data_IF_347010998653
#
_entry.id   IF_347010998653
#
_cell.length_a   1.000
_cell.length_b   1.000
_cell.length_c   1.000
_cell.angle_alpha   90.00
_cell.angle_beta   90.00
_cell.angle_gamma   90.00
#
_symmetry.space_group_name_H-M   'P 1'
#
loop_
_entity.id
_entity.type
_entity.pdbx_description
1 polymer ?
#
# COMPACT_ATOMS: atom_id res chain seq x y z
N UNK A 1 -1.77 15.02 -11.24
CA UNK A 1 -2.96 15.65 -10.83
C UNK A 1 -2.99 16.56 -10.44
N UNK A 2 -2.57 18.07 -9.54
CA UNK A 2 -2.12 18.50 -8.50
C UNK A 2 -3.27 18.90 -7.96
N UNK A 3 -3.23 18.31 -6.70
CA UNK A 3 -4.23 18.44 -5.81
C UNK A 3 -2.59 20.04 -4.80
N UNK A 4 -2.90 21.16 -5.33
CA UNK A 4 -2.33 22.16 -4.67
C UNK A 4 -2.69 22.11 -2.49
N UNK A 5 -0.92 22.03 -2.04
CA UNK A 5 -1.09 22.17 -1.26
C UNK A 5 -1.49 22.70 -0.33
N UNK A 6 -2.36 24.08 -0.90
CA UNK A 6 -3.18 25.39 -0.50
C UNK A 6 -4.54 24.48 -0.58
N UNK A 7 -5.24 23.84 -0.58
CA UNK A 7 -6.45 23.16 -0.39
C UNK A 7 -6.13 22.48 0.87
N UNK A 8 -4.99 21.28 1.32
CA UNK A 8 -5.19 20.71 2.47
C UNK A 8 -4.79 21.60 3.72
N UNK A 9 -3.99 22.65 3.54
CA UNK A 9 -3.23 23.76 4.78
C UNK A 9 -4.84 24.05 5.00
N UNK A 10 -5.96 24.78 4.31
CA UNK A 10 -6.78 26.01 5.05
C UNK A 10 -7.96 25.16 5.45
N UNK A 11 -7.97 23.67 5.91
CA UNK A 11 -9.22 23.29 6.55
C UNK A 11 -8.17 22.51 7.64
N UNK A 12 -7.65 22.71 8.10
CA UNK A 12 -6.73 21.82 9.42
C UNK A 12 -6.96 22.74 10.76
N UNK A 13 -7.46 24.06 10.51
CA UNK A 13 -7.76 24.62 11.64
C UNK A 13 -8.81 24.50 12.66
N UNK A 14 -9.47 23.25 12.79
CA UNK A 14 -10.46 22.77 13.74
C UNK A 14 -10.30 21.08 14.30
N UNK A 15 -11.14 20.88 15.25
CA UNK A 15 -11.25 19.36 15.94
C UNK A 15 -12.17 18.45 14.29
N UNK A 16 -11.65 18.99 13.60
CA UNK A 16 -12.84 17.67 12.49
C UNK A 16 -12.20 16.63 12.20
N UNK A 17 -13.16 16.08 12.45
CA UNK A 17 -13.22 14.18 11.70
C UNK A 17 -12.92 14.47 10.88
N UNK A 18 -12.09 13.32 10.15
CA UNK A 18 -12.05 12.74 9.00
C UNK A 18 -12.76 12.84 8.05
N UNK A 19 -13.77 12.47 7.93
CA UNK A 19 -15.06 13.06 6.89
C UNK A 19 -15.39 14.34 7.07
N UNK A 20 -15.88 15.26 7.76
CA UNK A 20 -15.66 16.25 7.52
C UNK A 20 -14.77 16.63 6.68
N UNK A 21 -13.60 16.71 7.19
CA UNK A 21 -12.46 17.87 6.50
C UNK A 21 -12.26 16.94 5.16
N UNK A 22 -12.77 15.78 4.60
CA UNK A 22 -12.95 15.30 3.58
C UNK A 22 -14.49 15.54 2.67
N UNK A 23 -15.36 15.78 2.82
CA UNK A 23 -16.30 16.67 2.84
C UNK A 23 -16.21 17.91 2.69
N UNK A 24 -15.78 18.84 3.28
CA UNK A 24 -15.27 20.31 3.13
C UNK A 24 -14.40 20.39 1.63
N UNK A 25 -13.47 19.52 1.51
CA UNK A 25 -12.73 19.83 0.50
C UNK A 25 -13.63 19.22 -1.18
N UNK A 26 -14.28 18.42 -0.67
CA UNK A 26 -15.85 17.60 -1.87
C UNK A 26 -15.97 18.57 -2.63
N UNK A 27 -15.85 18.79 -4.03
CA UNK A 27 -16.64 19.84 -4.75
C UNK A 27 -17.01 18.84 -6.44
N UNK A 28 -17.76 20.38 -7.17
CA UNK A 28 -18.19 19.42 -8.40
C UNK A 28 -17.36 18.91 -9.07
N UNK A 29 -15.57 19.28 -8.72
CA UNK A 29 -14.76 18.68 -9.69
C UNK A 29 -14.10 17.74 -9.15
N UNK A 30 -13.84 17.44 -8.01
CA UNK A 30 -13.69 16.72 -7.21
C UNK A 30 -14.45 15.82 -6.74
N UNK A 31 -14.52 14.14 -7.07
CA UNK A 31 -15.08 12.97 -6.68
C UNK A 31 -14.75 12.67 -4.99
N UNK A 32 -15.95 12.38 -3.96
CA UNK A 32 -15.46 12.05 -2.94
C UNK A 32 -14.15 11.28 -2.14
N UNK A 33 -14.36 10.03 -3.37
CA UNK A 33 -13.22 8.93 -3.85
C UNK A 33 -12.11 9.76 -3.87
N UNK A 34 -12.02 10.71 -5.04
CA UNK A 34 -10.72 11.04 -5.12
C UNK A 34 -9.94 11.77 -4.26
N UNK A 35 -10.53 12.75 -3.45
CA UNK A 35 -10.57 13.00 -2.19
C UNK A 35 -10.05 12.51 -1.17
N UNK A 36 -10.26 11.32 -0.76
CA UNK A 36 -9.90 10.05 -0.05
C UNK A 36 -8.97 9.46 -0.32
N UNK A 37 -8.53 9.06 -2.02
CA UNK A 37 -7.21 8.73 -2.43
C UNK A 37 -6.41 9.75 -2.10
N UNK A 38 -6.71 10.59 -2.09
CA UNK A 38 -5.57 11.73 -2.41
C UNK A 38 -4.68 12.14 -0.93
N UNK A 39 -5.63 11.99 0.35
CA UNK A 39 -5.72 12.44 2.12
C UNK A 39 -4.93 10.62 2.29
N UNK A 40 -5.11 9.77 1.88
CA UNK A 40 -4.70 8.12 2.37
C UNK A 40 -3.14 8.59 1.71
N UNK A 41 -2.99 8.77 0.48
CA UNK A 41 -1.84 9.21 -0.10
C UNK A 41 -0.70 9.97 0.47
N UNK A 42 -1.23 10.94 1.00
CA UNK A 42 -0.85 11.79 2.18
C UNK A 42 -0.15 11.27 3.27
N UNK A 43 -0.98 11.12 3.81
CA UNK A 43 -0.73 10.22 5.28
C UNK A 43 0.30 8.88 4.82
N UNK A 44 0.01 8.18 3.84
CA UNK A 44 1.24 7.09 3.86
C UNK A 44 2.47 8.38 3.06
N UNK A 45 2.60 9.23 2.85
CA UNK A 45 3.82 10.06 1.98
C UNK A 45 4.15 9.23 1.01
N UNK A 46 3.26 8.69 0.30
CA UNK A 46 3.63 7.91 -0.97
C UNK A 46 3.87 9.37 -1.84
N UNK A 47 4.80 8.94 -2.99
CA UNK A 47 5.82 9.91 -3.46
C UNK A 47 5.56 9.86 -4.99
N UNK A 48 5.22 10.92 -5.40
CA UNK A 48 4.69 10.93 -6.87
C UNK A 48 5.72 10.30 -7.95
N UNK A 49 6.91 10.79 -7.87
CA UNK A 49 8.47 10.16 -8.67
C UNK A 49 8.32 8.33 -8.72
N UNK A 50 7.96 8.26 -7.39
CA UNK A 50 7.99 6.80 -6.91
C UNK A 50 6.65 5.67 -8.11
N UNK A 51 5.95 6.75 -7.80
CA UNK A 51 4.48 6.16 -8.98
C UNK A 51 4.95 6.18 -10.08
N UNK A 52 5.54 7.55 -10.43
CA UNK A 52 6.12 7.58 -12.38
C UNK A 52 7.15 5.98 -12.48
N UNK A 53 7.69 6.33 -11.32
CA UNK A 53 8.82 5.01 -11.84
C UNK A 53 8.26 3.70 -11.41
N UNK A 54 7.11 3.26 -11.01
CA UNK A 54 6.51 2.31 -11.07
C UNK A 54 5.46 1.95 -12.11
N UNK A 55 5.21 3.27 -12.99
CA UNK A 55 4.35 3.06 -14.04
C UNK A 55 5.41 2.87 -15.27
N UNK A 56 6.81 3.30 -15.29
CA UNK A 56 7.37 2.67 -16.32
C UNK A 56 7.80 1.18 -16.94
N UNK A 57 7.69 0.74 -15.41
CA UNK A 57 7.76 -0.81 -15.09
C UNK A 57 6.27 -1.57 -15.35
N UNK A 58 5.30 -1.09 -15.57
CA UNK A 58 4.00 -1.74 -15.58
C UNK A 58 3.25 -2.15 -14.05
N UNK A 59 3.72 -1.32 -13.24
CA UNK A 59 2.93 -1.72 -12.06
C UNK A 59 3.54 -2.45 -11.03
N UNK A 60 4.28 -3.60 -11.75
CA UNK A 60 4.36 -5.12 -11.23
C UNK A 60 5.76 -5.31 -10.91
N UNK A 61 6.24 -5.09 -10.00
CA UNK A 61 8.15 -5.13 -9.63
C UNK A 61 8.15 -6.29 -8.90
N UNK A 62 6.95 -7.32 -8.42
CA UNK A 62 6.96 -8.46 -7.95
C UNK A 62 5.70 -8.79 -7.90
N UNK A 63 5.49 -10.03 -7.31
CA UNK A 63 4.29 -11.14 -6.87
C UNK A 63 4.46 -11.29 -5.37
N UNK A 64 3.31 -11.33 -4.76
CA UNK A 64 3.43 -11.13 -3.00
C UNK A 64 2.13 -12.51 -3.12
N UNK A 65 2.75 -13.63 -2.42
CA UNK A 65 1.72 -14.63 -2.34
C UNK A 65 1.52 -14.58 -0.52
N UNK A 66 0.40 -14.38 -0.24
CA UNK A 66 -0.33 -14.29 1.05
C UNK A 66 -0.53 -15.36 1.59
N UNK A 67 -1.23 -16.55 0.45
CA UNK A 67 -1.45 -17.76 1.01
C UNK A 67 -2.11 -18.80 -0.10
N UNK A 68 -1.92 -19.95 0.43
CA UNK A 68 -1.96 -20.60 -0.76
C UNK A 68 -3.03 -22.62 -0.27
N UNK A 69 -3.53 -22.75 -1.03
CA UNK A 69 -4.43 -24.49 -0.80
C UNK A 69 -3.18 -25.20 -0.44
N UNK A 70 -3.36 -25.98 0.09
CA UNK A 70 -2.60 -27.22 0.89
C UNK A 70 -2.27 -28.12 -0.97
N UNK A 71 -3.49 -28.24 -1.44
CA UNK A 71 -3.63 -28.91 -2.65
C UNK A 71 -2.46 -28.63 -3.74
N UNK A 72 -3.09 -27.27 -3.95
CA UNK A 72 -2.37 -26.14 -4.95
C UNK A 72 -0.38 -25.72 -4.74
N UNK A 73 0.03 -25.82 -3.48
CA UNK A 73 1.58 -25.94 -3.43
C UNK A 73 2.15 -25.90 -5.01
N UNK A 74 1.86 -26.95 -5.43
CA UNK A 74 2.49 -27.45 -6.99
C UNK A 74 2.41 -26.30 -7.70
N UNK A 75 1.68 -25.56 -7.41
CA UNK A 75 1.13 -24.51 -8.23
C UNK A 75 2.01 -23.28 -8.22
N UNK A 76 2.33 -23.41 -6.84
CA UNK A 76 3.04 -22.34 -6.44
C UNK A 76 4.91 -22.53 -7.22
N UNK A 77 5.37 -23.59 -6.97
CA UNK A 77 6.45 -24.45 -7.37
C UNK A 77 6.56 -23.97 -9.13
N UNK A 78 5.56 -24.01 -10.03
CA UNK A 78 5.17 -23.66 -10.98
C UNK A 78 5.71 -22.50 -11.50
N UNK A 79 4.91 -21.73 -10.58
CA UNK A 79 4.36 -20.23 -10.59
C UNK A 79 5.83 -19.52 -10.51
N UNK A 80 7.36 -20.04 -9.58
CA UNK A 80 8.50 -19.48 -9.04
C UNK A 80 9.05 -19.58 -10.21
N UNK A 81 9.43 -21.06 -11.24
CA UNK A 81 9.62 -21.39 -12.07
C UNK A 81 9.56 -20.46 -13.68
N UNK A 82 7.88 -19.59 -13.59
CA UNK A 82 7.66 -19.55 -15.25
C UNK A 82 7.02 -17.72 -15.27
N UNK A 83 7.52 -17.47 -14.26
CA UNK A 83 7.04 -15.72 -13.66
C UNK A 83 7.75 -15.32 -14.22
N UNK A 84 7.63 -13.50 -14.82
CA UNK A 84 8.42 -12.99 -15.25
C UNK A 84 9.15 -12.28 -14.33
N UNK A 85 8.30 -12.38 -12.96
CA UNK A 85 8.48 -11.04 -11.50
C UNK A 85 8.87 -12.30 -10.58
N UNK A 86 9.80 -11.30 -9.93
CA UNK A 86 10.28 -12.49 -8.35
C UNK A 86 9.13 -12.56 -7.55
N UNK A 87 9.20 -13.68 -7.37
CA UNK A 87 7.73 -13.81 -6.41
C UNK A 87 8.27 -13.93 -4.79
N UNK A 88 7.78 -13.45 -4.26
CA UNK A 88 7.62 -12.98 -1.99
C UNK A 88 6.72 -14.24 -1.63
N UNK A 89 6.97 -14.80 -0.79
CA UNK A 89 6.02 -15.57 0.05
C UNK A 89 6.41 -15.45 1.73
N UNK A 90 7.65 -14.62 1.73
CA UNK A 90 8.06 -14.25 3.38
C UNK A 90 8.54 -12.98 2.95
N UNK A 91 8.44 -11.68 3.89
CA UNK A 91 8.55 -10.89 3.45
C UNK A 91 10.48 -10.69 4.13
N UNK A 92 10.90 -11.56 4.59
CA UNK A 92 12.35 -11.46 4.63
C UNK A 92 13.15 -11.48 3.18
N UNK A 93 12.47 -11.85 2.48
CA UNK A 93 13.26 -11.44 0.80
C UNK A 93 13.00 -10.74 0.24
N UNK A 94 12.89 -9.67 1.03
CA UNK A 94 12.89 -7.81 0.09
C UNK A 94 13.78 -7.76 -0.19
N UNK A 95 15.24 -7.83 0.69
CA UNK A 95 16.57 -7.68 0.14
C UNK A 95 17.02 -8.28 -1.45
N UNK A 96 16.24 -9.14 -1.56
CA UNK A 96 16.07 -9.88 -3.25
C UNK A 96 15.58 -8.88 -4.53
N UNK A 97 14.49 -8.05 -4.04
CA UNK A 97 14.10 -7.39 -4.95
C UNK A 97 14.94 -5.98 -5.66
N UNK A 98 14.32 -5.45 -6.69
CA UNK A 98 15.10 -4.24 -6.79
C UNK A 98 14.33 -3.05 -6.11
N UNK A 99 15.05 -1.85 -6.47
CA UNK A 99 14.47 -0.87 -5.36
C UNK A 99 13.28 -0.29 -5.52
N UNK A 100 13.25 -0.50 -6.61
CA UNK A 100 11.51 -0.11 -6.98
C UNK A 100 10.55 -0.97 -6.06
N UNK A 101 10.81 -2.47 -5.87
CA UNK A 101 9.96 -3.30 -5.17
C UNK A 101 10.01 -3.15 -3.85
N UNK A 102 11.24 -2.91 -3.46
CA UNK A 102 11.64 -2.98 -2.00
C UNK A 102 10.95 -0.88 -1.55
N UNK A 103 10.72 -0.12 -2.35
CA UNK A 103 9.89 0.68 -2.20
C UNK A 103 8.47 0.82 -2.03
N UNK A 104 8.30 -0.04 -2.88
CA UNK A 104 6.57 -0.54 -2.96
C UNK A 104 6.41 -1.37 -1.75
N UNK A 105 7.23 -2.08 -1.92
CA UNK A 105 7.01 -3.17 -0.26
C UNK A 105 7.07 -2.12 1.05
N UNK A 106 7.74 -1.08 0.94
CA UNK A 106 7.56 -0.22 2.18
C UNK A 106 6.42 0.33 2.57
N UNK A 107 5.74 0.88 1.08
CA UNK A 107 4.50 1.64 1.03
C UNK A 107 3.22 0.15 1.47
N UNK A 108 3.39 -0.81 1.56
CA UNK A 108 2.41 -2.00 1.53
C UNK A 108 2.96 -1.68 3.16
N UNK A 109 4.01 -2.31 3.84
CA UNK A 109 4.11 -2.17 5.23
C UNK A 109 3.11 -1.37 6.17
N UNK A 110 3.70 -0.43 5.54
CA UNK A 110 3.49 1.42 6.19
C UNK A 110 1.93 1.69 6.33
N UNK A 111 1.43 0.76 4.87
CA UNK A 111 -0.56 0.77 5.34
C UNK A 111 -1.21 -0.36 5.67
N UNK A 112 -0.31 -1.68 5.81
CA UNK A 112 -0.42 -2.39 7.41
C UNK A 112 -0.38 -2.31 8.58
N UNK A 113 0.88 -1.15 8.64
CA UNK A 113 0.98 -0.84 10.28
C UNK A 113 -0.21 0.27 10.23
N UNK A 114 -0.67 1.52 9.33
CA UNK A 114 -1.50 2.37 9.69
C UNK A 114 -2.59 2.13 10.16
N UNK A 115 -3.17 0.70 8.99
CA UNK A 115 -4.54 -0.14 9.18
C UNK A 115 -4.88 -0.68 10.99
N UNK A 116 -3.68 -1.18 11.27
CA UNK A 116 -3.94 -1.93 12.69
C UNK A 116 -3.84 -0.53 13.85
N UNK A 117 -3.31 0.79 13.63
CA UNK A 117 -3.24 1.93 14.29
C UNK A 117 -4.43 2.19 14.42
N UNK A 118 -4.91 2.71 13.04
CA UNK A 118 -6.77 3.00 13.24
C UNK A 118 -7.65 2.21 13.74
N UNK A 119 -7.39 0.79 14.13
CA UNK A 119 -7.98 0.00 14.95
C UNK A 119 -7.34 -0.24 16.26
N UNK A 120 -7.06 0.50 16.54
CA UNK A 120 -6.40 0.69 18.02
C UNK A 120 -5.49 -0.71 18.44
N UNK A 121 -4.76 -1.54 17.16
CA UNK A 121 -4.83 -3.04 17.54
C UNK A 121 -3.05 -2.68 17.68
N UNK A 122 -2.27 -2.26 18.06
CA UNK A 122 -1.18 -1.67 18.53
C UNK A 122 -0.32 -3.17 18.32
N UNK A 123 -0.90 -4.16 19.11
CA UNK A 123 0.23 -5.35 18.96
C UNK A 123 0.46 -6.28 17.38
N UNK A 124 -0.62 -5.57 16.72
CA UNK A 124 0.03 -6.10 15.58
C UNK A 124 0.44 -5.17 14.59
N UNK A 125 1.07 -4.60 14.99
CA UNK A 125 2.36 -3.36 14.31
C UNK A 125 3.04 -4.78 13.73
N UNK A 126 3.79 -4.35 12.60
CA UNK A 126 4.31 -5.50 11.74
C UNK A 126 4.07 -6.49 11.67
N UNK A 127 2.68 -6.94 11.15
CA UNK A 127 1.90 -8.21 11.67
C UNK A 127 2.66 -8.77 9.90
N UNK A 128 2.76 -7.94 8.87
CA UNK A 128 3.31 -8.83 7.66
C UNK A 128 4.83 -9.54 8.18
N UNK A 129 5.27 -9.43 9.08
CA UNK A 129 6.93 -10.25 9.89
C UNK A 129 6.12 -11.29 10.75
N UNK A 130 5.60 -10.68 11.22
CA UNK A 130 4.99 -11.85 12.10
C UNK A 130 4.05 -13.16 11.91
N UNK A 131 2.94 -13.03 10.92
CA UNK A 131 2.14 -13.88 10.43
C UNK A 131 3.09 -14.60 9.41
N UNK A 132 2.44 -16.37 9.66
CA UNK A 132 2.95 -17.25 9.08
C UNK A 132 2.35 -17.26 7.85
N UNK A 133 3.02 -17.94 6.67
CA UNK A 133 2.09 -18.36 4.84
C UNK A 133 1.12 -19.10 5.82
N UNK A 134 -0.28 -18.91 4.92
CA UNK A 134 -1.70 -18.91 4.81
C UNK A 134 -1.35 -20.80 4.04
N UNK A 135 -1.43 -21.73 4.66
CA UNK A 135 -1.63 -22.64 4.30
C UNK A 135 -2.71 -23.15 4.40
N UNK A 136 -4.24 -23.35 3.36
CA UNK A 136 -5.71 -23.71 3.90
C UNK A 136 -5.54 -25.00 3.15
#
# INVERSE_FOLDING_TARGET
MYFSSDIVCNGVCNDLLYTDFANAITSKTYSKATVYRSLIRLLLNIQQNDMESLQKINWIPYLRILGCKKQSTKLISILNKKASVPIIISPNKISELNSLGQILFKYELDSSNLYYLCLNQTYNYNLDYKQKFISC
#
